data_IF_258508151491
#
_entry.id   IF_258508151491
#
_cell.length_a   1.000
_cell.length_b   1.000
_cell.length_c   1.000
_cell.angle_alpha   90.00
_cell.angle_beta   90.00
_cell.angle_gamma   90.00
#
_symmetry.space_group_name_H-M   'P 1'
#
loop_
_entity.id
_entity.type
_entity.pdbx_description
1 polymer ?
#
# COMPACT_ATOMS: atom_id res chain seq x y z
N UNK A 1 -6.40 -12.11 -34.34
CA UNK A 1 -4.72 -11.84 -34.10
C UNK A 1 -5.30 -10.27 -33.72
N UNK A 2 -4.41 -10.15 -32.56
CA UNK A 2 -4.27 -8.69 -31.11
C UNK A 2 -2.57 -8.68 -31.38
N UNK A 3 -1.88 -9.57 -32.03
CA UNK A 3 -0.44 -9.44 -32.08
C UNK A 3 0.42 -8.36 -32.41
N UNK A 4 -0.57 -7.30 -33.74
CA UNK A 4 -0.08 -6.23 -33.90
C UNK A 4 -0.11 -4.96 -32.93
N UNK A 5 -0.72 -5.56 -31.81
CA UNK A 5 -0.59 -4.51 -30.51
C UNK A 5 -0.07 -4.73 -29.55
N UNK A 6 0.86 -5.95 -29.28
CA UNK A 6 1.63 -6.38 -29.00
C UNK A 6 2.79 -5.56 -27.91
N UNK A 7 3.64 -4.93 -28.97
CA UNK A 7 4.14 -4.27 -28.86
C UNK A 7 3.83 -2.46 -28.35
N UNK A 8 2.66 -2.41 -28.33
CA UNK A 8 1.40 -1.06 -27.52
C UNK A 8 1.06 -1.38 -26.98
N UNK A 9 0.78 -2.18 -26.02
CA UNK A 9 0.38 -2.51 -24.58
C UNK A 9 1.51 -1.69 -23.93
N UNK A 10 1.09 -0.96 -22.99
CA UNK A 10 1.87 -0.38 -22.15
C UNK A 10 0.99 -0.85 -20.45
N UNK A 11 1.93 -0.89 -19.87
CA UNK A 11 1.35 -1.50 -18.56
C UNK A 11 1.59 -0.01 -17.34
N UNK A 12 0.78 0.28 -17.11
CA UNK A 12 0.65 1.06 -16.03
C UNK A 12 -0.19 0.50 -14.81
N UNK A 13 0.28 1.07 -13.49
CA UNK A 13 -0.67 0.71 -12.20
C UNK A 13 -2.12 1.70 -12.39
N UNK A 14 -3.30 0.54 -12.55
CA UNK A 14 -4.33 1.57 -12.38
C UNK A 14 -4.86 1.78 -11.11
N UNK A 15 -5.13 1.16 -10.43
CA UNK A 15 -5.56 1.30 -8.78
C UNK A 15 -4.90 0.04 -7.81
N UNK A 16 -3.96 0.33 -6.72
CA UNK A 16 -3.86 0.45 -5.71
C UNK A 16 -5.12 -0.04 -4.41
N UNK A 17 -5.24 -1.50 -4.29
CA UNK A 17 -5.79 -2.13 -3.46
C UNK A 17 -4.91 -1.91 -2.12
N UNK A 18 -5.97 -1.32 -1.35
CA UNK A 18 -5.56 -1.57 0.01
C UNK A 18 -5.55 -2.80 1.08
N UNK A 19 -4.72 -2.81 1.86
CA UNK A 19 -4.05 -4.25 2.35
C UNK A 19 -4.10 -4.01 3.89
N UNK A 20 -4.49 -4.66 4.87
CA UNK A 20 -5.02 -4.46 6.30
C UNK A 20 -4.26 -5.90 6.95
N UNK A 21 -3.63 -5.56 8.27
CA UNK A 21 -3.44 -7.07 9.40
C UNK A 21 -4.38 -7.42 9.12
N UNK A 22 -4.68 -8.87 9.39
CA UNK A 22 -5.45 -9.16 10.13
C UNK A 22 -4.77 -10.00 11.36
N UNK A 23 -6.09 -9.37 12.77
CA UNK A 23 -5.51 -9.01 14.42
C UNK A 23 -6.64 -9.71 14.52
N UNK A 24 -5.99 -10.56 15.69
CA UNK A 24 -6.90 -11.70 16.29
C UNK A 24 -7.74 -10.84 17.61
N UNK A 25 -9.13 -10.86 17.71
CA UNK A 25 -10.51 -10.34 18.26
C UNK A 25 -10.44 -11.02 19.63
N UNK A 26 -9.49 -10.23 20.13
CA UNK A 26 -8.84 -10.38 21.98
C UNK A 26 -9.09 -8.88 22.78
N UNK A 27 -8.89 -8.76 23.80
CA UNK A 27 -8.33 -7.46 24.37
C UNK A 27 -7.22 -7.39 24.21
N UNK A 28 -6.41 -8.42 24.02
CA UNK A 28 -4.49 -8.04 23.78
C UNK A 28 -5.02 -7.62 22.03
N UNK A 29 -5.36 -8.13 21.30
CA UNK A 29 -5.62 -7.75 19.87
C UNK A 29 -6.08 -6.55 19.91
N UNK A 30 -7.27 -5.76 20.31
CA UNK A 30 -7.75 -4.57 20.46
C UNK A 30 -6.77 -3.61 20.55
N UNK A 31 -5.68 -3.61 21.78
CA UNK A 31 -4.73 -2.96 22.37
C UNK A 31 -3.65 -2.83 21.33
N UNK A 32 -3.59 -4.16 20.63
CA UNK A 32 -2.34 -3.94 19.71
C UNK A 32 -2.91 -3.41 18.47
N UNK A 33 -4.28 -3.66 17.95
CA UNK A 33 -4.62 -2.91 17.03
C UNK A 33 -4.50 -1.33 16.88
N UNK A 34 -4.90 -0.60 18.25
CA UNK A 34 -4.97 0.92 18.28
C UNK A 34 -3.65 1.54 18.04
N UNK A 35 -2.33 0.38 18.69
CA UNK A 35 -0.77 1.09 18.84
C UNK A 35 -0.39 0.60 17.69
N UNK A 36 -0.88 -0.48 16.17
CA UNK A 36 -0.47 -0.02 15.34
C UNK A 36 -0.90 0.70 14.44
N UNK A 37 -2.72 0.92 14.40
CA UNK A 37 -3.03 2.13 13.51
C UNK A 37 -2.11 3.69 14.00
N UNK A 38 -2.07 3.86 14.86
CA UNK A 38 -1.06 4.63 15.54
C UNK A 38 0.06 5.44 14.66
N UNK A 39 1.57 3.47 14.90
CA UNK A 39 2.38 3.76 14.55
C UNK A 39 2.75 3.46 12.63
N UNK A 40 1.41 3.49 12.05
CA UNK A 40 1.10 3.21 10.50
C UNK A 40 0.91 5.42 9.97
N UNK A 41 0.39 6.01 10.77
CA UNK A 41 -0.27 6.67 10.94
C UNK A 41 1.29 7.95 10.90
N UNK A 42 2.29 7.47 12.00
CA UNK A 42 3.41 8.33 11.98
C UNK A 42 4.16 8.33 11.05
N UNK A 43 4.32 6.62 10.65
CA UNK A 43 5.29 6.35 9.40
C UNK A 43 4.84 7.36 8.23
N UNK A 44 3.24 7.28 8.21
CA UNK A 44 3.11 7.50 6.43
C UNK A 44 3.22 9.20 6.78
N UNK A 45 2.96 9.81 7.79
CA UNK A 45 3.14 11.12 7.84
C UNK A 45 4.64 11.98 7.82
N UNK A 46 5.78 10.75 8.45
CA UNK A 46 6.94 11.47 8.11
C UNK A 46 7.53 10.82 6.82
N UNK A 47 6.85 10.28 6.28
CA UNK A 47 7.43 9.83 4.74
C UNK A 47 7.97 8.37 5.04
N UNK A 48 8.15 7.91 5.88
CA UNK A 48 9.20 6.65 6.25
C UNK A 48 8.38 5.40 5.56
N UNK A 49 7.09 5.20 4.95
CA UNK A 49 6.29 4.24 4.03
C UNK A 49 6.69 4.66 2.90
N UNK A 50 6.73 5.66 2.38
CA UNK A 50 7.08 6.22 0.85
C UNK A 50 8.31 5.85 0.59
N UNK A 51 9.54 5.84 1.61
CA UNK A 51 10.99 5.68 1.23
C UNK A 51 11.22 4.09 1.16
N UNK A 52 10.67 3.32 2.07
CA UNK A 52 10.30 2.07 2.15
C UNK A 52 9.85 1.60 0.52
N UNK A 53 8.55 2.01 0.30
CA UNK A 53 8.14 1.56 -0.67
C UNK A 53 9.20 2.26 -2.19
N UNK A 54 9.75 3.04 -2.54
CA UNK A 54 10.72 3.22 -3.10
C UNK A 54 11.97 2.10 -3.64
N UNK A 55 12.66 2.31 -2.02
CA UNK A 55 13.29 1.08 -1.98
C UNK A 55 13.64 -0.63 -2.65
N UNK A 56 12.11 -1.32 -2.14
CA UNK A 56 11.74 -2.19 -2.62
C UNK A 56 11.03 -2.57 -3.97
N UNK A 57 9.56 -1.45 -4.29
CA UNK A 57 8.98 -1.44 -5.76
C UNK A 57 9.42 -0.83 -6.55
N UNK A 58 10.61 0.21 -6.14
CA UNK A 58 10.96 1.50 -7.53
C UNK A 58 9.69 2.14 -7.86
N UNK A 59 8.80 2.47 -6.75
CA UNK A 59 8.01 3.49 -6.88
C UNK A 59 6.77 3.50 -5.60
N UNK A 60 6.16 4.30 -5.54
CA UNK A 60 5.43 4.94 -4.18
C UNK A 60 3.69 4.16 -4.45
N UNK A 61 4.14 2.84 -3.74
CA UNK A 61 2.77 1.83 -3.81
C UNK A 61 1.43 2.73 -3.12
N UNK A 62 1.59 3.36 -2.29
CA UNK A 62 0.77 3.96 -1.74
C UNK A 62 0.33 5.26 -2.50
N UNK A 63 0.67 5.86 -3.37
CA UNK A 63 0.26 6.70 -4.45
C UNK A 63 -1.12 6.50 -4.97
N UNK A 64 -0.88 4.76 -5.53
CA UNK A 64 -2.24 4.14 -6.20
C UNK A 64 -3.45 4.10 -5.10
N UNK A 65 -3.39 3.94 -4.09
CA UNK A 65 -4.52 3.66 -2.67
C UNK A 65 -5.41 5.32 -3.09
N UNK A 66 -6.31 5.10 -3.42
CA UNK A 66 -7.50 5.85 -3.66
C UNK A 66 -7.39 7.00 -1.97
N UNK A 67 -7.79 7.88 -1.72
CA UNK A 67 -7.93 8.73 -0.28
C UNK A 67 -9.96 8.81 -1.03
N UNK A 68 -10.22 7.93 -0.11
CA UNK A 68 -12.10 7.99 -0.18
C UNK A 68 -12.26 9.75 0.49
#
# INVERSE_FOLDING_TARGET
>A
SYHQYADKLSWFPYKGIPTYPLIHRDEKGEKFAKEYEKAIKELKEDGTLAKLSQKYFKEDVFSYVDKD
#
